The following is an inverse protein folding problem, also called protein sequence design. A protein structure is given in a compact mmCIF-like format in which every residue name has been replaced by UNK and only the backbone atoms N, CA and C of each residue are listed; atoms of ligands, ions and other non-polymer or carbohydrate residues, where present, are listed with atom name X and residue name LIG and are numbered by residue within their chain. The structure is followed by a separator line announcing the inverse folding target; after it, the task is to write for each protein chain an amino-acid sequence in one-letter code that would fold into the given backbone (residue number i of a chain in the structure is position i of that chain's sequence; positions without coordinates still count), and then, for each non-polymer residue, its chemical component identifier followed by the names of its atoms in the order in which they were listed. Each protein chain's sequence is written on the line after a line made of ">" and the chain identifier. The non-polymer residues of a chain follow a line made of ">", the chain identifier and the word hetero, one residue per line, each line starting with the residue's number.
data_IF_526857719124
#
_entry.id   IF_526857719124
#
_cell.length_a   1.000
_cell.length_b   1.000
_cell.length_c   1.000
_cell.angle_alpha   90.00
_cell.angle_beta   90.00
_cell.angle_gamma   90.00
#
_symmetry.space_group_name_H-M   'P 1'
#
loop_
_entity.id
_entity.type
_entity.pdbx_description
1 polymer ?
#
# COMPACT_ATOMS: atom_id res chain seq x y z
N UNK A 1 -20.86 21.74 8.80
CA UNK A 1 -22.17 20.86 8.20
C UNK A 1 -21.74 19.22 8.37
N UNK A 2 -20.38 18.92 8.21
CA UNK A 2 -19.97 16.95 8.56
C UNK A 2 -19.40 17.22 9.92
N UNK A 3 -18.70 18.03 10.85
CA UNK A 3 -18.52 18.00 11.64
C UNK A 3 -19.15 16.95 13.34
N UNK A 4 -20.70 16.38 13.46
CA UNK A 4 -21.59 15.92 14.15
C UNK A 4 -21.30 14.73 14.62
N UNK A 5 -21.17 14.43 12.66
CA UNK A 5 -20.53 12.46 13.09
C UNK A 5 -19.90 11.87 12.11
N UNK A 6 -19.44 10.85 12.07
CA UNK A 6 -18.56 10.46 11.36
C UNK A 6 -20.07 10.10 10.02
N UNK A 7 -20.65 9.85 10.26
CA UNK A 7 -22.29 9.54 9.04
C UNK A 7 -22.79 11.16 8.32
N UNK A 8 -22.51 12.38 8.77
CA UNK A 8 -23.11 13.37 8.37
C UNK A 8 -21.40 13.43 7.31
N UNK A 9 -19.93 13.29 7.71
CA UNK A 9 -19.22 13.59 6.76
C UNK A 9 -19.11 12.82 5.86
N UNK A 10 -19.57 11.71 5.94
CA UNK A 10 -20.04 10.81 4.86
C UNK A 10 -21.05 11.02 3.68
N UNK A 11 -22.08 11.92 4.27
CA UNK A 11 -23.39 11.87 3.36
C UNK A 11 -22.97 13.43 2.90
N UNK A 12 -21.72 14.24 3.28
CA UNK A 12 -21.66 15.51 2.71
C UNK A 12 -20.74 15.12 1.47
N UNK A 13 -19.38 14.14 1.33
CA UNK A 13 -18.98 13.99 0.72
C UNK A 13 -19.88 13.07 -0.18
N UNK A 14 -20.28 12.33 -0.34
CA UNK A 14 -21.35 11.86 -1.16
C UNK A 14 -22.17 12.53 -1.91
N UNK A 15 -22.86 13.74 -1.25
CA UNK A 15 -23.85 14.61 -1.79
C UNK A 15 -23.06 15.79 -2.62
N UNK A 16 -22.30 15.63 -2.33
CA UNK A 16 -20.96 17.11 -3.21
C UNK A 16 -19.65 16.08 -3.78
N UNK A 17 -19.63 15.07 -3.91
CA UNK A 17 -18.50 14.36 -4.80
C UNK A 17 -18.54 14.69 -5.85
N UNK A 18 -19.23 15.03 -7.06
CA UNK A 18 -19.28 15.27 -8.17
C UNK A 18 -18.54 16.94 -8.56
N UNK A 19 -19.00 17.85 -7.03
CA UNK A 19 -18.59 19.34 -7.33
C UNK A 19 -16.74 19.42 -6.40
N UNK A 20 -16.48 18.13 -5.92
CA UNK A 20 -15.32 17.93 -5.19
C UNK A 20 -14.75 17.90 -6.32
N UNK A 21 -14.92 17.14 -7.42
CA UNK A 21 -13.93 16.33 -8.04
C UNK A 21 -14.08 17.50 -9.14
N UNK A 22 -14.91 17.63 -9.76
CA UNK A 22 -14.39 19.12 -10.47
C UNK A 22 -13.42 20.32 -9.66
N UNK A 23 -13.56 20.73 -9.01
CA UNK A 23 -12.76 21.32 -8.07
C UNK A 23 -11.39 21.10 -8.09
N UNK A 24 -11.03 18.99 -8.01
CA UNK A 24 -9.75 18.73 -7.78
C UNK A 24 -9.49 17.82 -8.82
N UNK A 25 -9.15 18.22 -10.14
CA UNK A 25 -8.58 18.03 -11.49
C UNK A 25 -7.38 17.33 -11.59
N UNK A 26 -6.71 17.70 -10.70
CA UNK A 26 -4.85 17.64 -10.66
C UNK A 26 -4.40 16.82 -9.14
N UNK A 27 -3.41 16.76 -9.50
CA UNK A 27 -2.62 16.23 -8.14
C UNK A 27 -2.30 17.16 -6.53
N UNK A 28 -2.27 18.65 -7.71
CA UNK A 28 -1.69 19.87 -6.51
C UNK A 28 -3.27 20.09 -5.72
N UNK A 29 -4.07 20.17 -6.66
CA UNK A 29 -5.74 20.45 -5.70
C UNK A 29 -5.72 19.36 -4.86
N UNK A 30 -5.70 18.03 -5.49
CA UNK A 30 -5.52 16.89 -4.19
C UNK A 30 -5.30 17.09 -2.86
N UNK A 31 -3.50 17.64 -2.73
CA UNK A 31 -2.91 18.21 -1.88
C UNK A 31 -3.25 19.16 -0.52
N UNK A 32 -4.30 20.10 -1.80
CA UNK A 32 -4.74 21.59 -1.00
C UNK A 32 -6.44 21.09 -0.30
N UNK A 33 -6.83 20.19 -0.89
CA UNK A 33 -7.83 19.66 -0.01
C UNK A 33 -7.28 18.94 0.80
N UNK A 34 -6.59 17.93 0.97
CA UNK A 34 -6.06 17.02 2.09
C UNK A 34 -5.72 18.25 3.33
N UNK A 35 -4.66 19.29 2.57
CA UNK A 35 -4.23 20.33 3.96
C UNK A 35 -5.64 20.91 4.19
N UNK A 36 -6.61 20.95 3.91
CA UNK A 36 -7.37 21.84 4.30
C UNK A 36 -8.35 20.91 5.21
N UNK A 37 -8.92 19.44 5.23
CA UNK A 37 -9.05 18.54 5.60
C UNK A 37 -8.31 18.63 7.23
N UNK A 38 -6.86 18.52 7.13
CA UNK A 38 -6.23 18.02 8.18
C UNK A 38 -6.30 19.65 9.08
N UNK A 39 -6.69 20.62 8.35
CA UNK A 39 -6.20 21.96 9.21
C UNK A 39 -7.48 21.68 9.92
N UNK A 40 -8.45 21.93 9.12
CA UNK A 40 -9.73 21.83 10.33
C UNK A 40 -10.15 20.89 11.26
N UNK A 41 -9.19 19.51 10.86
CA UNK A 41 -9.49 18.32 11.78
C UNK A 41 -7.77 18.30 12.89
N UNK A 42 -7.16 19.50 13.13
CA UNK A 42 -5.73 19.39 13.78
C UNK A 42 -5.79 18.73 14.87
N UNK A 43 -6.94 19.24 15.53
CA UNK A 43 -7.17 18.31 17.19
C UNK A 43 -7.84 17.07 16.94
N UNK A 44 -8.02 16.44 15.76
CA UNK A 44 -8.76 14.77 15.67
C UNK A 44 -7.72 14.60 14.91
N UNK A 45 -6.60 13.24 15.07
CA UNK A 45 -5.83 12.35 14.04
C UNK A 45 -6.93 11.78 13.76
N UNK A 46 -7.62 10.75 14.43
CA UNK A 46 -8.49 10.22 13.91
C UNK A 46 -9.71 10.58 12.88
N UNK A 47 -10.71 11.64 12.95
CA UNK A 47 -10.96 12.12 11.96
C UNK A 47 -10.83 12.77 10.96
N UNK A 48 -9.33 13.06 10.69
CA UNK A 48 -8.69 13.52 9.57
C UNK A 48 -7.97 11.89 8.87
N UNK A 49 -8.00 10.75 9.64
CA UNK A 49 -7.29 10.07 8.86
C UNK A 49 -8.80 9.33 8.04
N UNK A 50 -10.12 9.00 8.86
CA UNK A 50 -10.90 8.59 8.44
C UNK A 50 -11.67 9.58 7.42
N UNK A 51 -11.33 10.88 7.23
CA UNK A 51 -12.14 12.11 6.27
C UNK A 51 -11.22 11.42 4.66
N UNK A 52 -9.94 11.33 5.09
CA UNK A 52 -8.83 11.20 3.57
C UNK A 52 -9.06 9.46 3.47
N UNK A 53 -9.39 8.81 4.09
CA UNK A 53 -9.99 7.57 4.23
C UNK A 53 -10.91 7.24 2.67
N UNK A 54 -11.76 7.89 3.54
CA UNK A 54 -13.55 8.48 2.87
C UNK A 54 -13.42 8.76 1.43
N UNK A 55 -12.42 10.23 1.03
CA UNK A 55 -12.10 10.79 0.26
C UNK A 55 -11.44 9.45 -1.00
N UNK A 56 -10.86 9.23 -0.41
CA UNK A 56 -9.73 7.89 -1.70
C UNK A 56 -10.99 6.70 -1.97
N UNK A 57 -11.55 6.28 -0.85
CA UNK A 57 -13.01 5.57 -1.14
C UNK A 57 -13.49 6.26 -1.96
N UNK A 58 -14.54 7.26 -2.43
CA UNK A 58 -14.99 8.09 -3.02
C UNK A 58 -13.93 8.51 -4.87
N UNK A 59 -13.00 8.22 -4.75
CA UNK A 59 -12.01 8.45 -5.48
C UNK A 59 -11.73 10.21 -5.85
N UNK A 60 -11.44 10.86 -4.99
CA UNK A 60 -11.54 12.58 -4.74
C UNK A 60 -10.33 12.37 -4.67
N UNK A 61 -9.25 11.63 -4.40
CA UNK A 61 -8.21 11.98 -3.92
C UNK A 61 -7.17 10.16 -4.76
N UNK A 62 -6.10 10.50 -5.24
CA UNK A 62 -5.63 9.31 -5.72
C UNK A 62 -4.55 9.17 -4.46
N UNK A 63 -4.12 7.54 -4.76
CA UNK A 63 -2.85 7.06 -3.29
C UNK A 63 -1.59 7.85 -4.39
N UNK A 64 -1.10 7.77 -5.01
CA UNK A 64 -0.10 8.74 -5.28
C UNK A 64 -0.11 10.42 -5.10
N UNK A 65 -1.16 10.99 -4.63
CA UNK A 65 -1.50 12.53 -4.05
C UNK A 65 -1.33 12.07 -2.31
N UNK A 66 -1.86 11.23 -1.81
CA UNK A 66 -1.76 10.50 -0.53
C UNK A 66 -0.28 10.47 -0.10
N UNK A 67 0.40 9.70 -0.79
CA UNK A 67 2.08 9.89 -0.44
C UNK A 67 2.68 11.02 -0.70
N UNK A 68 2.85 11.88 -1.95
CA UNK A 68 3.33 13.34 -1.68
C UNK A 68 2.56 13.78 -0.43
N UNK A 69 1.38 14.16 -0.05
CA UNK A 69 1.12 14.83 0.66
C UNK A 69 1.76 14.11 2.33
N UNK A 70 1.81 12.47 2.81
CA UNK A 70 2.34 12.27 3.83
C UNK A 70 3.71 12.83 3.94
N UNK A 71 4.54 12.92 3.00
CA UNK A 71 5.86 13.48 3.13
C UNK A 71 6.15 14.93 2.65
N UNK A 72 4.94 15.50 2.50
CA UNK A 72 4.93 16.79 2.64
C UNK A 72 5.48 17.77 3.86
N UNK A 73 6.16 18.67 3.70
CA UNK A 73 6.93 19.40 5.22
C UNK A 73 6.20 19.45 6.18
N UNK A 74 4.67 19.97 5.82
CA UNK A 74 4.17 19.66 7.09
C UNK A 74 3.87 18.92 8.12
N UNK A 75 3.89 17.48 7.52
CA UNK A 75 4.01 15.95 7.80
C UNK A 75 5.45 15.70 8.24
N UNK A 76 6.03 15.55 7.43
CA UNK A 76 7.42 15.30 7.66
C UNK A 76 8.27 15.11 9.04
N UNK A 77 8.48 16.64 9.75
CA UNK A 77 8.27 16.94 10.52
C UNK A 77 7.38 15.87 12.04
N UNK A 78 6.64 15.64 11.86
CA UNK A 78 5.53 14.77 12.63
C UNK A 78 5.71 13.42 12.88
N UNK A 79 6.34 12.99 11.77
CA UNK A 79 6.92 11.41 11.85
C UNK A 79 6.87 10.64 12.90
N UNK A 80 8.10 11.21 14.38
CA UNK A 80 8.11 10.65 15.48
C UNK A 80 7.35 10.65 16.69
N UNK A 81 6.40 11.64 16.48
CA UNK A 81 5.29 12.30 16.92
C UNK A 81 3.95 11.74 16.96
N UNK A 82 3.61 11.63 15.81
CA UNK A 82 2.38 11.22 15.43
C UNK A 82 2.16 9.75 14.46
N UNK A 83 0.81 8.64 14.78
CA UNK A 83 0.98 7.60 13.93
C UNK A 83 0.00 8.13 12.29
N UNK A 84 -0.02 9.22 12.74
CA UNK A 84 -1.49 9.73 11.72
C UNK A 84 -0.99 9.60 10.47
N UNK A 85 0.16 10.08 9.95
CA UNK A 85 1.16 10.31 8.75
C UNK A 85 1.32 8.75 8.32
N UNK A 86 1.35 8.00 9.27
CA UNK A 86 1.42 6.40 8.87
C UNK A 86 0.17 5.67 8.77
N UNK A 87 -0.68 5.55 9.41
CA UNK A 87 -1.85 4.90 9.14
C UNK A 87 -2.77 5.49 7.87
N UNK A 88 -2.67 6.97 7.36
CA UNK A 88 -3.34 7.30 6.09
C UNK A 88 -2.30 6.74 5.00
N UNK A 89 -0.88 6.67 4.76
CA UNK A 89 -0.11 6.09 3.91
C UNK A 89 -0.70 4.43 4.05
N UNK A 90 -0.59 3.30 5.22
CA UNK A 90 -0.83 2.22 5.60
C UNK A 90 -2.08 1.98 4.50
N UNK A 91 -3.31 2.78 4.73
CA UNK A 91 -4.21 2.24 4.30
C UNK A 91 -4.64 2.82 2.64
N UNK A 92 -3.57 3.96 1.94
CA UNK A 92 -3.60 3.72 1.08
C UNK A 92 -2.65 2.85 -0.12
N UNK A 93 -1.83 2.22 0.43
CA UNK A 93 -1.14 1.40 0.11
C UNK A 93 -2.10 -0.19 0.13
N UNK A 94 -2.66 0.13 1.26
CA UNK A 94 -3.30 -1.79 1.04
C UNK A 94 -4.13 -1.81 0.48
N UNK A 95 -4.85 -0.53 0.32
CA UNK A 95 -6.09 -0.51 -0.74
C UNK A 95 -5.87 -0.93 -2.36
N UNK A 96 -4.74 -0.47 -2.60
CA UNK A 96 -3.60 -1.03 -3.81
C UNK A 96 -3.84 -2.01 -4.08
N UNK A 97 -3.42 -2.88 -3.07
CA UNK A 97 -2.92 -4.37 -2.62
C UNK A 97 -4.00 -5.47 -3.16
N UNK A 98 -5.31 -4.71 -2.17
CA UNK A 98 -6.48 -5.40 -1.76
C UNK A 98 -6.88 -4.97 -3.25
N UNK A 99 -7.05 -4.17 -3.96
CA UNK A 99 -7.61 -4.09 -5.68
C UNK A 99 -6.60 -5.31 -6.36
N UNK A 100 -5.49 -5.64 -5.88
CA UNK A 100 -4.61 -6.38 -6.91
C UNK A 100 -5.42 -7.91 -6.50
N UNK A 101 -5.04 -7.86 -5.16
CA UNK A 101 -5.58 -9.57 -4.70
C UNK A 101 -6.98 -10.00 -5.09
N UNK A 102 -7.83 -9.13 -4.94
CA UNK A 102 -9.14 -9.59 -5.21
C UNK A 102 -9.29 -9.59 -6.78
N UNK A 103 -8.66 -8.85 -7.76
CA UNK A 103 -8.23 -8.78 -9.32
C UNK A 103 -8.03 -10.12 -9.51
N UNK A 104 -7.02 -10.71 -8.87
CA UNK A 104 -6.55 -12.08 -8.90
C UNK A 104 -6.85 -13.18 -8.54
N UNK A 105 -8.32 -13.08 -7.40
CA UNK A 105 -9.02 -14.30 -7.18
C UNK A 105 -10.21 -13.76 -8.05
N UNK A 106 -10.44 -13.21 -8.72
CA UNK A 106 -12.13 -12.78 -9.63
C UNK A 106 -11.41 -13.63 -11.17
N UNK A 107 -10.32 -13.01 -10.99
CA UNK A 107 -9.66 -14.07 -12.59
C UNK A 107 -9.51 -15.49 -12.40
N UNK A 108 -9.23 -16.15 -10.98
CA UNK A 108 -9.15 -17.39 -11.06
C UNK A 108 -10.35 -17.89 -10.50
N UNK A 109 -11.27 -17.19 -10.06
CA UNK A 109 -12.82 -18.05 -10.19
C UNK A 109 -12.84 -18.04 -11.83
N UNK A 110 -12.99 -16.80 -12.39
CA UNK A 110 -13.70 -16.73 -13.82
C UNK A 110 -12.94 -17.99 -14.76
N UNK A 111 -11.18 -17.83 -14.52
CA UNK A 111 -10.67 -19.25 -15.14
C UNK A 111 -11.13 -20.72 -14.96
N UNK A 112 -11.46 -21.36 -13.64
CA UNK A 112 -12.52 -22.01 -13.72
C UNK A 112 -13.82 -22.36 -13.91
N UNK A 113 -14.60 -21.28 -13.89
CA UNK A 113 -15.60 -21.24 -14.91
C UNK A 113 -15.55 -21.50 -16.31
N UNK A 114 -14.61 -21.01 -16.51
CA UNK A 114 -14.03 -21.37 -17.94
C UNK A 114 -14.37 -22.34 -18.45
N UNK A 115 -13.47 -22.88 -17.95
CA UNK A 115 -12.74 -24.49 -17.66
C UNK A 115 -14.50 -25.50 -18.06
N UNK A 116 -15.14 -24.88 -17.19
CA UNK A 116 -16.35 -25.94 -17.18
C UNK A 116 -17.40 -25.85 -17.91
N UNK A 117 -17.18 -24.44 -18.59
CA UNK A 117 -17.87 -24.08 -19.46
C UNK A 117 -17.66 -24.52 -20.93
N UNK A 118 -16.23 -24.89 -21.07
CA UNK A 118 -15.77 -25.50 -22.19
C UNK A 118 -16.22 -26.78 -22.26
N UNK A 119 -16.15 -27.38 -21.05
CA UNK A 119 -16.12 -29.08 -20.94
C UNK A 119 -17.80 -28.94 -21.37
N UNK A 120 -18.47 -28.43 -21.10
CA UNK A 120 -20.13 -28.58 -21.03
C UNK A 120 -20.25 -28.31 -22.94
N UNK A 121 -19.94 -27.35 -23.16
CA UNK A 121 -19.81 -26.69 -24.59
C UNK A 121 -19.18 -27.70 -25.74
N UNK A 122 -18.37 -28.50 -25.09
CA UNK A 122 -17.35 -29.53 -25.72
C UNK A 122 -18.22 -31.16 -25.77
N UNK A 123 -18.95 -31.02 -24.71
CA UNK A 123 -20.08 -32.16 -24.30
C UNK A 123 -21.32 -32.16 -25.56
N UNK A 124 -21.96 -30.70 -25.59
CA UNK A 124 -22.73 -30.51 -26.27
C UNK A 124 -22.69 -30.68 -27.64
N UNK A 125 -21.37 -30.43 -27.72
CA UNK A 125 -21.12 -30.38 -29.32
C UNK A 125 -20.86 -31.81 -29.74
N UNK A 126 -20.26 -32.64 -29.11
CA UNK A 126 -20.19 -34.27 -29.15
C UNK A 126 -21.97 -34.95 -29.50
N UNK A 127 -22.76 -34.25 -28.42
CA UNK A 127 -24.05 -34.76 -28.53
C UNK A 127 -24.44 -34.70 -29.99
N UNK A 128 -24.40 -33.31 -30.09
CA UNK A 128 -24.90 -32.87 -31.94
C UNK A 128 -24.50 -33.87 -32.95
N UNK A 129 -23.06 -34.20 -32.58
CA UNK A 129 -22.24 -34.71 -34.17
C UNK A 129 -23.22 -36.33 -33.68
N UNK A 130 -23.16 -36.43 -32.62
CA UNK A 130 -23.45 -37.83 -32.46
C UNK A 130 -24.72 -38.29 -32.89
N UNK A 131 -26.20 -37.48 -32.60
CA UNK A 131 -27.27 -37.27 -33.08
C UNK A 131 -27.43 -36.77 -34.96
N UNK A 132 -26.37 -36.25 -35.46
CA UNK A 132 -26.63 -36.29 -36.85
C UNK A 132 -25.89 -37.35 -37.39
N UNK A 133 -24.99 -37.84 -37.08
CA UNK A 133 -24.16 -38.89 -37.51
C UNK A 133 -25.20 -40.13 -37.27
N UNK A 134 -26.33 -40.35 -36.39
CA UNK A 134 -26.74 -41.15 -36.62
C UNK A 134 -28.48 -41.38 -37.45
N UNK A 135 -28.55 -39.99 -38.15
CA UNK A 135 -29.41 -39.46 -38.89
C UNK A 135 -28.71 -39.99 -40.61
N UNK A 136 -27.69 -39.43 -41.11
CA UNK A 136 -26.78 -39.67 -41.83
C UNK A 136 -26.54 -41.35 -42.39
N UNK A 137 -26.57 -42.26 -41.58
CA UNK A 137 -26.79 -44.06 -41.87
C UNK A 137 -28.26 -44.64 -42.31
N UNK A 138 -29.08 -43.52 -41.92
CA UNK A 138 -30.13 -44.07 -42.07
C UNK A 138 -31.08 -43.51 -43.38
N UNK A 139 -29.98 -43.01 -44.48
CA UNK A 139 -30.21 -43.82 -45.82
C UNK A 139 -31.03 -45.22 -46.77
N UNK A 140 -31.45 -46.14 -46.41
CA UNK A 140 -31.71 -47.30 -46.31
C UNK A 140 -33.50 -48.41 -45.66
N UNK A 141 -33.17 -47.91 -44.72
CA UNK A 141 -34.67 -48.80 -44.09
C UNK A 141 -35.97 -48.29 -43.23
N UNK A 142 -36.86 -48.34 -42.63
CA UNK A 142 -37.87 -47.67 -42.32
C UNK A 142 -38.21 -48.34 -41.05
N UNK A 143 -37.35 -47.24 -39.69
CA UNK A 143 -37.86 -47.27 -38.63
C UNK A 143 -37.49 -46.34 -37.70
N UNK A 144 -38.33 -44.70 -36.79
CA UNK A 144 -38.61 -44.29 -36.20
C UNK A 144 -37.37 -42.58 -36.75
N UNK A 145 -38.06 -42.03 -37.95
CA UNK A 145 -37.28 -41.16 -37.87
C UNK A 145 -36.99 -40.21 -36.89
N UNK A 146 -35.69 -40.10 -36.83
CA UNK A 146 -34.72 -38.67 -35.37
C UNK A 146 -35.51 -37.99 -35.57
N UNK A 147 -36.55 -37.29 -34.88
CA UNK A 147 -37.07 -36.03 -34.81
C UNK A 147 -36.49 -34.50 -34.94
N UNK A 148 -36.56 -34.31 -36.70
CA UNK A 148 -36.18 -32.71 -36.36
C UNK A 148 -36.16 -31.58 -35.69
N UNK A 149 -36.72 -32.11 -34.54
CA UNK A 149 -37.04 -31.24 -33.24
C UNK A 149 -35.63 -31.37 -32.16
N UNK A 150 -35.50 -32.79 -31.98
CA UNK A 150 -34.53 -33.17 -31.43
C UNK A 150 -33.20 -32.35 -31.68
N UNK A 151 -32.62 -32.65 -33.52
CA UNK A 151 -31.17 -31.85 -33.41
C UNK A 151 -31.61 -30.28 -33.34
N UNK A 152 -32.84 -29.55 -33.66
CA UNK A 152 -32.88 -27.60 -33.32
C UNK A 152 -32.64 -27.59 -31.95
N UNK A 153 -33.27 -28.79 -31.38
CA UNK A 153 -32.66 -28.42 -29.21
C UNK A 153 -31.44 -28.66 -28.97
N UNK A 154 -30.45 -29.55 -29.51
CA UNK A 154 -29.28 -29.69 -29.40
C UNK A 154 -28.35 -28.83 -29.91
N UNK A 155 -28.86 -28.02 -31.01
CA UNK A 155 -28.35 -27.28 -31.64
C UNK A 155 -28.34 -25.83 -30.93
N UNK A 156 -29.79 -25.44 -30.66
CA UNK A 156 -29.50 -24.35 -29.04
C UNK A 156 -28.81 -24.84 -27.90
N UNK A 157 -28.63 -25.94 -27.41
CA UNK A 157 -28.17 -26.39 -26.13
C UNK A 157 -26.97 -25.64 -26.78
N UNK A 158 -26.07 -26.67 -27.80
CA UNK A 158 -24.67 -25.88 -28.31
C UNK A 158 -24.70 -24.58 -28.32
N UNK A 159 -25.42 -23.86 -29.10
CA UNK A 159 -25.50 -21.89 -29.26
C UNK A 159 -24.87 -21.53 -27.75
N UNK A 160 -26.00 -22.05 -26.90
CA UNK A 160 -25.90 -21.37 -25.82
C UNK A 160 -24.72 -21.43 -25.06
N UNK A 161 -24.24 -22.71 -25.08
CA UNK A 161 -23.36 -23.11 -23.84
C UNK A 161 -22.09 -22.25 -24.68
N UNK A 162 -21.57 -22.06 -26.05
CA UNK A 162 -20.77 -21.41 -26.51
C UNK A 162 -21.10 -19.33 -26.58
N UNK A 163 -22.53 -19.17 -26.41
CA UNK A 163 -22.35 -18.02 -25.84
C UNK A 163 -22.36 -17.69 -24.29
N UNK A 164 -22.40 -18.82 -23.71
CA UNK A 164 -22.07 -18.74 -22.25
C UNK A 164 -20.59 -18.79 -22.02
N UNK A 165 -19.74 -19.52 -22.83
CA UNK A 165 -18.13 -19.71 -23.00
C UNK A 165 -17.71 -18.35 -23.53
N UNK A 166 -17.94 -17.94 -24.22
CA UNK A 166 -17.79 -16.66 -25.01
C UNK A 166 -17.67 -15.20 -24.05
N UNK A 167 -19.03 -15.05 -23.25
CA UNK A 167 -19.64 -14.16 -22.03
C UNK A 167 -18.43 -14.37 -21.09
N UNK A 168 -18.06 -15.71 -20.54
CA UNK A 168 -16.92 -15.89 -19.61
C UNK A 168 -15.56 -15.28 -19.76
N UNK A 169 -15.51 -15.62 -21.38
CA UNK A 169 -13.69 -15.31 -21.92
C UNK A 169 -13.82 -13.60 -22.20
N UNK A 170 -14.94 -12.82 -22.21
CA UNK A 170 -14.60 -11.26 -22.91
C UNK A 170 -14.77 -10.92 -21.46
N UNK A 171 -15.40 -11.05 -20.32
CA UNK A 171 -15.04 -11.31 -18.87
C UNK A 171 -13.75 -11.26 -18.21
N UNK A 172 -13.10 -12.63 -18.51
CA UNK A 172 -11.77 -13.12 -18.11
C UNK A 172 -10.76 -11.88 -18.64
N UNK A 173 -10.97 -11.60 -19.69
CA UNK A 173 -10.40 -10.66 -20.91
C UNK A 173 -10.03 -9.54 -20.29
N UNK A 174 -11.77 -8.39 -19.74
CA UNK A 174 -11.50 -7.17 -19.53
C UNK A 174 -11.10 -7.11 -17.95
N UNK A 175 -10.85 -8.10 -16.76
CA UNK A 175 -10.74 -8.43 -15.70
C UNK A 175 -8.93 -8.01 -15.84
N UNK A 176 -8.18 -8.95 -16.74
CA UNK A 176 -7.05 -9.33 -17.33
C UNK A 176 -6.69 -7.77 -17.54
N UNK A 177 -7.51 -6.61 -18.29
CA UNK A 177 -6.79 -5.27 -18.93
C UNK A 177 -6.64 -4.74 -16.97
N UNK A 178 -7.82 -5.09 -16.55
CA UNK A 178 -7.99 -3.86 -14.92
C UNK A 178 -6.80 -4.70 -14.02
N UNK A 179 -6.44 -5.82 -14.22
CA UNK A 179 -5.50 -6.05 -13.35
C UNK A 179 -3.78 -5.61 -13.83
N UNK A 180 -3.50 -5.80 -15.11
CA UNK A 180 -2.85 -4.94 -16.04
C UNK A 180 -2.47 -3.91 -15.31
N UNK A 181 -3.71 -2.81 -15.25
CA UNK A 181 -3.35 -1.50 -14.88
C UNK A 181 -3.37 -1.23 -13.76
N UNK A 182 -3.68 -2.01 -12.45
CA UNK A 182 -3.60 -2.00 -11.22
C UNK A 182 -2.76 -2.33 -10.66
N UNK A 183 -1.57 -3.07 -11.72
CA UNK A 183 0.00 -3.35 -11.60
C UNK A 183 0.70 -2.35 -12.02
N UNK A 184 0.01 -1.64 -12.85
CA UNK A 184 1.11 -0.13 -13.33
C UNK A 184 0.78 0.50 -12.24
N UNK A 185 -0.39 0.97 -11.94
CA UNK A 185 -0.70 1.94 -10.59
C UNK A 185 0.59 1.84 -9.41
N UNK A 186 0.36 0.50 -8.84
CA UNK A 186 0.77 0.00 -7.73
C UNK A 186 2.33 0.02 -7.86
N UNK A 187 2.86 -0.27 -9.36
CA UNK A 187 4.57 -0.13 -9.35
C UNK A 187 4.75 1.25 -9.17
N UNK A 188 3.85 2.33 -10.07
CA UNK A 188 4.24 3.83 -9.83
C UNK A 188 4.23 4.65 -8.25
N UNK A 189 3.39 3.45 -7.62
CA UNK A 189 2.66 3.61 -6.01
C UNK A 189 4.45 3.81 -5.40
N UNK A 190 4.19 2.58 -5.36
CA UNK A 190 5.84 1.74 -4.62
C UNK A 190 6.80 2.81 -4.94
N UNK A 191 7.33 3.36 -6.58
CA UNK A 191 8.40 3.92 -6.65
C UNK A 191 8.57 4.95 -6.41
N UNK A 192 7.35 5.66 -6.21
CA UNK A 192 7.10 6.79 -5.34
C UNK A 192 7.41 6.95 -4.30
N UNK A 193 6.87 5.73 -3.25
CA UNK A 193 6.97 6.14 -1.56
C UNK A 193 8.52 5.60 -1.21
N UNK A 194 9.15 4.59 -1.78
CA UNK A 194 10.18 4.55 -1.34
C UNK A 194 11.55 5.66 -2.30
N UNK A 195 10.74 6.26 -3.46
CA UNK A 195 11.68 7.65 -3.53
C UNK A 195 11.61 8.57 -2.84
N UNK A 196 10.17 8.76 -2.03
CA UNK A 196 9.86 9.50 -0.86
C UNK A 196 10.23 9.50 0.38
N UNK A 197 10.80 8.47 0.87
CA UNK A 197 11.70 7.77 1.98
C UNK A 197 12.78 8.13 2.29
N UNK A 198 13.71 7.71 0.55
CA UNK A 198 15.06 8.03 0.33
C UNK A 198 15.18 9.49 0.63
N UNK A 199 14.52 10.35 -0.14
CA UNK A 199 14.25 11.79 -0.40
C UNK A 199 14.30 12.75 1.40
N UNK A 200 13.35 12.14 2.04
CA UNK A 200 13.31 12.85 3.32
C UNK A 200 14.46 12.18 4.27
N UNK A 201 14.77 10.38 3.88
CA UNK A 201 16.49 10.40 4.98
C UNK A 201 17.58 10.57 4.66
N UNK A 202 17.63 11.09 3.43
CA UNK A 202 19.11 11.58 2.82
C UNK A 202 19.31 12.25 3.81
N UNK A 203 18.25 14.04 3.34
CA UNK A 203 18.08 15.10 3.96
C UNK A 203 18.56 15.25 5.56
N UNK A 204 18.31 13.69 6.40
CA UNK A 204 18.23 13.89 7.59
C UNK A 204 19.18 12.97 8.42
N UNK A 205 19.43 12.27 7.74
CA UNK A 205 20.45 11.04 8.26
C UNK A 205 22.19 11.56 8.31
N UNK A 206 22.71 11.16 9.50
CA UNK A 206 24.13 11.84 9.64
C UNK A 206 24.95 10.81 8.66
N UNK A 207 26.05 11.82 7.91
CA UNK A 207 26.87 11.30 6.92
C UNK A 207 27.35 10.11 7.63
N UNK A 208 27.70 8.97 6.32
CA UNK A 208 28.64 8.01 6.54
C UNK A 208 30.23 8.29 6.91
N UNK A 209 31.00 7.77 8.29
CA UNK A 209 32.25 7.93 8.29
C UNK A 209 33.15 7.93 7.41
N UNK A 210 34.33 8.68 7.04
CA UNK A 210 35.37 8.41 5.97
C UNK A 210 35.76 6.97 6.15
N UNK A 211 35.55 6.44 7.42
CA UNK A 211 36.25 5.32 7.41
C UNK A 211 34.71 4.15 7.51
N UNK A 212 34.12 4.11 6.54
CA UNK A 212 32.60 3.62 6.23
C UNK A 212 31.79 3.22 7.67
N UNK A 213 32.26 3.47 8.09
CA UNK A 213 31.61 3.04 9.99
C UNK A 213 29.80 3.56 9.95
N UNK A 214 29.33 2.88 10.00
CA UNK A 214 27.33 3.58 9.85
C UNK A 214 27.56 4.04 11.08
N UNK A 215 26.37 5.13 11.40
CA UNK A 215 26.46 5.96 12.49
C UNK A 215 25.09 5.35 13.33
N UNK A 216 25.67 5.03 14.91
CA UNK A 216 24.77 4.43 15.51
C UNK A 216 24.16 5.38 16.07
N UNK A 217 22.77 5.30 15.60
CA UNK A 217 21.55 6.44 16.15
C UNK A 217 20.70 6.01 17.70
N UNK A 218 21.49 4.82 18.45
CA UNK A 218 20.60 4.42 19.35
C UNK A 218 21.74 4.67 20.31
N UNK A 219 22.68 5.33 19.92
CA UNK A 219 24.30 5.73 21.17
C UNK A 219 23.95 7.09 21.77
N UNK A 220 23.14 8.05 21.03
CA UNK A 220 22.87 9.01 21.17
C UNK A 220 24.54 10.20 21.28
N UNK A 221 25.00 10.19 20.17
CA UNK A 221 26.34 10.68 20.14
C UNK A 221 26.62 12.17 20.55
N UNK A 222 27.06 12.43 22.03
CA UNK A 222 27.34 13.43 22.30
C UNK A 222 28.05 14.62 21.13
N UNK A 223 28.92 13.97 20.19
CA UNK A 223 29.34 14.46 19.64
C UNK A 223 28.96 15.33 18.26
N UNK A 224 27.63 16.10 17.83
CA UNK A 224 26.82 16.63 17.32
C UNK A 224 26.67 17.89 17.73
N UNK A 225 27.76 18.84 17.74
CA UNK A 225 27.25 20.09 18.03
C UNK A 225 26.12 20.86 16.87
N UNK A 226 24.99 20.75 17.01
CA UNK A 226 24.45 21.70 16.36
C UNK A 226 23.87 22.76 16.88
N UNK A 227 24.26 24.00 16.31
CA UNK A 227 24.17 25.42 16.43
C UNK A 227 22.71 25.51 17.20
N UNK A 228 22.51 26.05 18.58
CA UNK A 228 21.40 26.21 18.64
C UNK A 228 20.92 26.94 18.43
N UNK A 229 19.45 27.00 17.88
CA UNK A 229 18.56 27.86 18.04
C UNK A 229 17.61 27.21 19.03
N UNK A 230 17.44 29.11 19.54
CA UNK A 230 17.12 29.55 21.36
C UNK A 230 15.73 28.60 21.50
N UNK A 231 15.53 28.20 22.23
CA UNK A 231 14.40 27.94 23.51
C UNK A 231 14.94 28.06 24.97
N UNK A 232 14.07 29.26 25.41
CA UNK A 232 14.06 29.23 26.39
C UNK A 232 14.11 28.46 27.14
N UNK A 233 14.56 27.83 28.45
CA UNK A 233 14.44 26.91 29.35
C UNK A 233 13.57 27.36 30.65
N UNK A 234 12.30 27.46 30.64
CA UNK A 234 11.71 27.64 32.09
C UNK A 234 12.01 26.93 33.48
N UNK A 235 13.10 27.15 34.23
CA UNK A 235 13.53 26.71 35.19
C UNK A 235 12.09 26.65 35.95
N UNK A 236 11.70 25.48 36.63
CA UNK A 236 10.68 25.31 37.73
C UNK A 236 11.32 24.88 38.99
N UNK A 237 12.05 25.65 39.78
CA UNK A 237 11.81 25.28 41.31
C UNK A 237 11.37 24.63 41.86
N UNK A 238 11.74 23.29 42.50
CA UNK A 238 10.91 22.52 43.34
C UNK A 238 11.37 22.86 45.02
N UNK A 239 11.13 23.42 45.74
CA UNK A 239 10.96 23.43 47.09
C UNK A 239 11.35 22.22 47.98
N UNK A 240 12.43 22.13 48.76
CA UNK A 240 12.49 21.22 49.75
C UNK A 240 12.38 21.27 50.73
N UNK A 241 11.99 20.81 51.89
CA UNK A 241 11.68 21.01 53.51
C UNK A 241 12.12 19.43 54.25
N UNK A 242 12.90 19.23 54.43
CA UNK A 242 13.00 18.57 55.51
C UNK A 242 12.82 16.93 55.95
N UNK A 243 13.85 16.16 56.36
CA UNK A 243 15.27 16.13 57.47
C UNK A 243 15.56 14.83 57.50
N UNK A 244 16.98 14.33 57.63
CA UNK A 244 18.08 13.50 58.54
C UNK A 244 17.34 11.67 58.63
N UNK A 245 18.16 11.01 58.17
CA UNK A 245 19.81 10.85 58.81
C UNK A 245 20.52 9.58 58.03
N UNK A 246 21.54 9.55 58.36
CA UNK A 246 22.89 9.14 57.33
C UNK A 246 22.89 7.62 57.02
N UNK A 247 23.23 7.02 56.31
CA UNK A 247 24.48 6.32 56.16
C UNK A 247 24.99 5.65 54.75
N UNK A 248 25.95 6.01 54.40
CA UNK A 248 26.75 6.03 52.98
C UNK A 248 26.92 4.21 52.38
N UNK A 249 26.68 3.74 51.61
CA UNK A 249 27.54 3.27 50.34
C UNK A 249 26.74 3.56 49.07
N UNK A 250 27.37 3.63 48.35
CA UNK A 250 27.03 3.75 46.70
C UNK A 250 26.95 2.44 45.87
N UNK A 251 26.02 1.59 45.91
CA UNK A 251 25.88 0.31 45.30
C UNK A 251 25.97 1.05 43.60
N UNK A 252 27.39 0.84 42.83
CA UNK A 252 27.44 1.43 41.47
C UNK A 252 26.45 0.24 40.43
N UNK A 253 25.02 0.19 40.49
CA UNK A 253 24.36 -0.09 39.27
C UNK A 253 23.96 0.64 38.56
N UNK A 254 25.38 1.55 37.12
CA UNK A 254 25.04 0.90 35.87
C UNK A 254 23.65 1.25 35.23
N UNK A 255 22.95 1.60 35.83
CA UNK A 255 21.51 2.24 35.38
C UNK A 255 22.15 3.35 33.94
N UNK A 256 22.35 2.44 33.09
CA UNK A 256 23.03 2.84 31.44
C UNK A 256 21.87 4.09 31.37
N UNK A 257 22.23 5.22 30.97
CA UNK A 257 21.91 6.05 29.76
C UNK A 257 21.46 5.54 29.22
N UNK A 258 20.44 5.01 28.71
CA UNK A 258 19.55 4.44 27.63
C UNK A 258 19.01 5.11 27.00
N UNK A 259 18.41 6.10 27.19
CA UNK A 259 16.91 7.01 26.86
C UNK A 259 17.21 8.73 26.36
N UNK A 260 18.49 9.25 26.10
CA UNK A 260 18.89 10.59 25.78
C UNK A 260 19.17 10.29 24.21
N UNK A 261 17.97 9.52 23.31
CA UNK A 261 18.55 10.01 22.31
C UNK A 261 17.15 11.07 21.96
N UNK A 262 18.77 11.55 20.60
CA UNK A 262 17.65 13.54 20.31
C UNK A 262 16.86 13.02 19.49
N UNK A 263 16.15 14.10 19.15
CA UNK A 263 14.86 14.15 18.54
C UNK A 263 14.83 13.88 16.66
N UNK A 264 15.99 14.28 16.07
CA UNK A 264 16.39 13.43 15.26
C UNK A 264 16.72 12.49 15.10
N UNK A 265 17.35 11.65 15.38
CA UNK A 265 17.75 10.37 15.76
C UNK A 265 16.44 9.84 15.96
N UNK A 266 15.79 9.91 16.86
CA UNK A 266 14.32 9.62 16.79
C UNK A 266 13.67 9.75 15.93
N UNK A 267 13.24 10.73 14.89
CA UNK A 267 12.60 10.54 13.56
C UNK A 267 13.38 9.95 12.78
N UNK A 268 14.45 9.86 12.87
CA UNK A 268 14.70 8.81 11.72
C UNK A 268 15.17 6.93 11.96
N UNK A 269 15.36 7.36 13.56
CA UNK A 269 14.64 5.70 13.35
C UNK A 269 13.33 5.10 13.88
N UNK A 270 12.71 6.13 13.78
CA UNK A 270 11.15 5.91 13.39
C UNK A 270 10.83 5.17 12.03
N UNK A 271 11.38 6.89 10.93
CA UNK A 271 10.70 6.46 9.82
C UNK A 271 11.84 5.35 9.11
N UNK A 272 12.60 5.05 9.69
CA UNK A 272 13.61 3.59 9.05
C UNK A 272 12.82 2.59 9.60
N UNK A 273 12.57 2.38 10.57
CA UNK A 273 11.52 1.54 10.79
C UNK A 273 10.15 1.19 10.50
N UNK A 274 9.88 2.38 9.97
CA UNK A 274 8.37 2.30 8.72
C UNK A 274 8.77 2.07 8.06
N UNK A 275 9.73 2.37 6.99
CA UNK A 275 10.22 1.86 5.82
C UNK A 275 10.76 0.39 5.70
N UNK A 276 11.19 -0.18 6.80
CA UNK A 276 11.24 -1.65 7.25
C UNK A 276 9.96 -2.05 7.16
N UNK A 277 8.96 -1.89 7.96
CA UNK A 277 7.55 -2.43 7.85
C UNK A 277 7.39 -2.57 7.15
N UNK A 278 6.98 -1.11 5.75
CA UNK A 278 6.03 -1.05 4.55
C UNK A 278 6.69 -2.71 3.35
N UNK A 279 8.39 -2.45 3.35
CA UNK A 279 9.32 -3.56 2.97
C UNK A 279 8.75 -4.75 3.65
N UNK A 280 8.74 -5.13 4.68
CA UNK A 280 8.23 -6.41 4.86
C UNK A 280 6.62 -6.80 4.88
N UNK A 281 5.70 -5.64 5.33
CA UNK A 281 4.45 -5.82 4.70
C UNK A 281 3.98 -6.35 3.30
N UNK A 282 4.51 -5.38 2.15
CA UNK A 282 4.15 -5.69 0.88
C UNK A 282 5.49 -6.21 0.18
N UNK A 283 6.12 -7.21 0.55
CA UNK A 283 7.41 -8.10 0.02
C UNK A 283 6.64 -8.81 -1.02
N UNK A 284 5.84 -9.19 -0.95
CA UNK A 284 5.61 -10.49 -2.31
C UNK A 284 5.22 -9.37 -3.55
N UNK A 285 4.18 -8.36 -3.60
CA UNK A 285 4.69 -7.42 -4.61
C UNK A 285 5.57 -6.14 -5.26
N UNK A 286 6.22 -5.95 -3.67
CA UNK A 286 7.41 -5.66 -4.18
C UNK A 286 8.87 -6.83 -5.03
N UNK A 287 8.90 -7.58 -4.18
CA UNK A 287 9.34 -8.84 -5.17
C UNK A 287 9.37 -8.62 -6.57
N UNK A 288 7.47 -8.74 -6.89
CA UNK A 288 7.30 -8.83 -8.30
C UNK A 288 7.57 -7.68 -9.30
N UNK A 289 7.98 -6.40 -8.33
CA UNK A 289 8.65 -5.35 -9.05
C UNK A 289 10.48 -4.77 -8.73
N UNK A 290 10.65 -5.95 -8.43
CA UNK A 290 11.86 -5.70 -7.73
C UNK A 290 12.97 -4.89 -8.34
N UNK A 291 12.95 -4.49 -9.76
CA UNK A 291 13.46 -3.82 -10.64
C UNK A 291 13.20 -2.50 -10.11
N UNK A 292 11.85 -1.94 -10.08
CA UNK A 292 11.54 -0.62 -9.96
C UNK A 292 12.28 -0.23 -8.09
N UNK A 293 12.54 -1.20 -7.68
CA UNK A 293 13.08 -1.10 -6.25
C UNK A 293 14.66 -0.43 -6.82
N UNK A 294 15.35 -1.35 -7.46
CA UNK A 294 16.98 -1.21 -7.98
C UNK A 294 17.06 0.27 -8.44
N UNK A 295 16.15 0.59 -9.76
CA UNK A 295 16.06 1.83 -10.07
C UNK A 295 15.97 2.75 -8.85
N UNK A 296 15.48 2.83 -7.47
CA UNK A 296 15.07 3.82 -6.36
C UNK A 296 16.33 3.35 -5.86
N UNK A 297 16.90 2.73 -5.86
CA UNK A 297 18.41 2.33 -5.08
C UNK A 297 19.55 2.90 -6.14
N UNK A 298 19.54 3.54 -7.15
CA UNK A 298 20.60 3.55 -8.18
C UNK A 298 21.64 4.88 -6.98
N UNK A 299 22.75 4.43 -6.83
CA UNK A 299 23.87 5.69 -6.59
C UNK A 299 24.23 5.02 -5.21
N UNK A 300 24.16 6.34 -4.10
CA UNK A 300 25.23 6.52 -3.15
C UNK A 300 23.77 6.80 -2.26
N UNK A 301 22.89 5.85 -2.28
CA UNK A 301 21.94 5.93 -1.01
C UNK A 301 22.15 5.42 0.25
N UNK A 302 22.29 6.14 1.22
CA UNK A 302 22.75 5.86 2.50
C UNK A 302 22.54 4.59 3.12
N UNK A 303 23.36 3.79 3.59
CA UNK A 303 23.86 2.29 4.02
C UNK A 303 22.15 1.99 4.84
N UNK A 304 22.05 2.96 6.08
CA UNK A 304 20.80 2.27 6.71
C UNK A 304 19.64 2.60 6.01
N UNK A 305 19.34 3.08 5.28
CA UNK A 305 17.91 3.15 4.10
C UNK A 305 18.19 2.09 3.79
N UNK A 306 19.13 1.50 3.18
CA UNK A 306 19.26 0.15 1.85
C UNK A 306 19.40 -1.09 3.34
N UNK A 307 20.06 -1.36 4.06
CA UNK A 307 19.53 -2.06 5.23
C UNK A 307 18.37 -1.90 5.37
N UNK A 308 17.55 -1.12 5.80
CA UNK A 308 16.15 -0.97 6.38
C UNK A 308 15.03 -1.49 5.48
N UNK A 309 15.19 -0.67 3.96
CA UNK A 309 14.41 -1.73 3.53
C UNK A 309 14.83 -3.06 2.86
N UNK A 310 16.37 -3.60 2.84
CA UNK A 310 16.29 -5.37 1.98
C UNK A 310 16.37 -5.80 3.50
N UNK A 311 16.14 -5.48 4.51
CA UNK A 311 15.99 -6.26 5.87
C UNK A 311 14.73 -6.28 5.76
N UNK A 312 13.69 -5.92 5.90
CA UNK A 312 12.14 -5.74 5.40
C UNK A 312 11.90 -6.97 4.15
N UNK A 313 12.86 -6.67 3.16
CA UNK A 313 12.31 -7.51 1.93
C UNK A 313 12.82 -9.29 2.28
N UNK A 314 13.83 -9.06 3.66
CA UNK A 314 14.56 -10.94 3.65
C UNK A 314 15.55 -10.83 2.33
N UNK A 315 15.68 -9.50 1.61
CA UNK A 315 17.18 -9.82 0.75
C UNK A 315 18.38 -9.71 1.20
N UNK A 316 19.34 -10.75 1.28
CA UNK A 316 20.74 -10.89 1.90
C UNK A 316 21.42 -9.44 0.88
N UNK A 317 22.00 -8.32 1.52
CA UNK A 317 22.61 -7.54 1.76
C UNK A 317 24.58 -7.73 1.87
N UNK A 318 24.93 -8.54 0.59
CA UNK A 318 26.15 -8.74 0.47
C UNK A 318 27.30 -7.55 0.69
N UNK A 319 27.56 -6.91 2.03
CA UNK A 319 27.80 -6.08 2.52
C UNK A 319 28.70 -6.53 4.13
N UNK A 320 29.33 -7.42 3.80
CA UNK A 320 29.76 -7.74 5.32
C UNK A 320 30.64 -9.64 4.86
N UNK A 321 31.24 -9.20 3.37
CA UNK A 321 32.51 -10.78 3.35
C UNK A 321 32.99 -9.82 2.49
N UNK A 322 34.28 -9.28 3.58
CA UNK A 322 35.73 -9.02 3.28
C UNK A 322 35.99 -10.18 4.02
N UNK A 323 37.35 -10.68 3.68
CA UNK A 323 38.37 -12.00 4.41
C UNK A 323 38.73 -11.89 5.74
#
# INVERSE_FOLDING_TARGET
>A
MGSKSFTHLVTILERYNKIISKLCPNEEMQLLLMNGVSAYWKNSTQMTAIAIDRMMGYRLISNLAIVKWVFSPANVEQFHVSDRPWEILRNAVSKTYNRISDLRKEIQSLKKGLQVAKEASAKNRKELEEAKSVLEIVEGQPAPAERPGRIRRLESHVKNAEDEERTLEESLEAKGVLLARAHEESKDLLKLLFKSFVDVLTERLPPVSVDGEIPNLRSGDQNVNFAAQNSEAATMEIDNENGADNNSEPNERNTKNAYNVGELEQWCLCTLGYLKSFSRQYASEIWSNIAMLDEVFVGDVHPLIRKAAFSGLRRFTNEGSHP
#
